data_IF_270752448118
#
_entry.id   IF_270752448118
#
_cell.length_a   1.000
_cell.length_b   1.000
_cell.length_c   1.000
_cell.angle_alpha   90.00
_cell.angle_beta   90.00
_cell.angle_gamma   90.00
#
_symmetry.space_group_name_H-M   'P 1'
#
loop_
_entity.id
_entity.type
_entity.pdbx_description
1 polymer ?
#
# COMPACT_ATOMS: atom_id res chain seq x y z
N UNK A 1 15.08 14.16 -32.41
CA UNK A 1 13.76 13.24 -32.41
C UNK A 1 13.92 11.23 -31.98
N UNK A 2 15.23 11.33 -32.27
CA UNK A 2 15.34 9.94 -32.00
C UNK A 2 15.96 10.00 -30.30
N UNK A 3 16.67 10.85 -29.81
CA UNK A 3 17.32 11.00 -28.78
C UNK A 3 15.77 10.97 -27.47
N UNK A 4 14.69 12.03 -27.78
CA UNK A 4 13.80 12.19 -27.34
C UNK A 4 12.91 10.73 -27.34
N UNK A 5 12.85 10.34 -28.31
CA UNK A 5 12.02 8.58 -28.17
C UNK A 5 13.09 7.42 -27.43
N UNK A 6 14.14 7.76 -26.86
CA UNK A 6 14.84 6.53 -26.20
C UNK A 6 14.20 7.69 -24.51
N UNK A 7 13.98 8.51 -24.27
CA UNK A 7 13.93 9.64 -23.47
C UNK A 7 12.38 8.74 -22.75
N UNK A 8 11.80 9.28 -23.34
CA UNK A 8 10.46 8.54 -23.23
C UNK A 8 9.97 6.61 -23.13
N UNK A 9 10.85 5.95 -23.93
CA UNK A 9 11.39 4.85 -23.40
C UNK A 9 11.55 4.13 -22.43
N UNK A 10 12.18 4.81 -22.01
CA UNK A 10 13.25 4.43 -20.62
C UNK A 10 12.50 5.12 -19.33
N UNK A 11 11.91 6.55 -19.49
CA UNK A 11 10.32 6.69 -18.70
C UNK A 11 9.41 5.60 -18.34
N UNK A 12 8.95 5.35 -19.22
CA UNK A 12 7.84 4.42 -19.78
C UNK A 12 8.38 3.15 -18.78
N UNK A 13 9.50 2.65 -19.04
CA UNK A 13 10.06 0.86 -18.80
C UNK A 13 10.24 1.46 -17.59
N UNK A 14 11.00 2.61 -16.68
CA UNK A 14 11.11 2.77 -15.01
C UNK A 14 9.74 2.87 -14.60
N UNK A 15 9.16 3.65 -14.67
CA UNK A 15 7.68 3.53 -13.53
C UNK A 15 6.74 2.27 -13.80
N UNK A 16 7.07 1.76 -15.00
CA UNK A 16 6.02 0.39 -15.29
C UNK A 16 6.87 -0.73 -14.71
N UNK A 17 8.34 -0.72 -15.19
CA UNK A 17 9.11 -1.89 -13.20
C UNK A 17 8.83 -1.70 -12.13
N UNK A 18 8.68 0.26 -11.77
CA UNK A 18 8.40 0.01 -10.32
C UNK A 18 6.91 0.37 -9.68
N UNK A 19 5.94 0.44 -10.62
CA UNK A 19 4.75 0.11 -10.28
C UNK A 19 4.54 -1.51 -10.44
N UNK A 20 4.91 -2.40 -11.12
CA UNK A 20 4.97 -3.94 -11.41
C UNK A 20 5.55 -4.32 -9.61
N UNK A 21 6.23 -3.78 -9.60
CA UNK A 21 7.27 -4.32 -8.12
C UNK A 21 6.45 -3.89 -6.79
N UNK A 22 5.61 -2.33 -6.82
CA UNK A 22 4.83 -1.81 -5.60
C UNK A 22 3.57 -2.89 -5.63
N UNK A 23 3.29 -3.14 -6.67
CA UNK A 23 2.01 -4.54 -6.75
C UNK A 23 2.23 -5.52 -6.20
N UNK A 24 3.61 -6.03 -6.41
CA UNK A 24 3.99 -7.54 -6.09
C UNK A 24 4.21 -7.37 -4.57
N UNK A 25 4.61 -6.12 -4.00
CA UNK A 25 4.83 -6.16 -2.91
C UNK A 25 3.88 -6.07 -1.78
N UNK A 26 2.77 -5.15 -2.24
CA UNK A 26 1.57 -5.22 -1.53
C UNK A 26 0.86 -6.91 -1.10
N UNK A 27 0.45 -7.54 -2.84
CA UNK A 27 0.28 -8.45 -2.72
C UNK A 27 0.62 -9.78 -1.46
N UNK A 28 2.09 -9.95 -1.60
CA UNK A 28 2.99 -10.36 -0.93
C UNK A 28 2.49 -9.85 0.90
N UNK A 29 2.11 -8.54 1.24
CA UNK A 29 2.38 -8.31 2.52
C UNK A 29 0.89 -8.81 2.83
N UNK A 30 -0.29 -8.94 1.78
CA UNK A 30 -1.83 -9.06 1.75
C UNK A 30 -1.65 -10.86 2.07
N UNK A 31 -0.91 -11.56 1.03
CA UNK A 31 -1.06 -13.47 1.64
C UNK A 31 -0.43 -13.31 3.13
N UNK A 32 1.13 -12.88 3.36
CA UNK A 32 1.38 -12.73 4.57
C UNK A 32 0.75 -12.16 5.88
N UNK A 33 -0.71 -11.49 5.41
CA UNK A 33 -1.46 -11.36 6.24
C UNK A 33 -2.73 -12.18 6.51
N UNK A 34 -3.25 -12.74 5.28
CA UNK A 34 -4.15 -14.21 4.83
C UNK A 34 -3.49 -15.60 5.87
N UNK A 35 -2.22 -15.72 5.53
CA UNK A 35 -1.32 -16.61 5.93
C UNK A 35 -1.26 -16.64 7.35
N UNK A 36 -1.64 -15.41 8.75
CA UNK A 36 -1.63 -15.46 9.77
C UNK A 36 0.10 -15.29 10.04
N UNK A 37 1.17 -15.11 9.26
CA UNK A 37 2.32 -14.78 9.36
C UNK A 37 2.51 -12.83 9.85
N UNK A 38 1.68 -11.99 9.25
CA UNK A 38 1.67 -10.74 9.66
C UNK A 38 0.38 -10.44 10.48
N UNK A 39 0.06 -9.13 10.93
CA UNK A 39 -1.02 -8.81 11.72
C UNK A 39 -0.81 -7.10 10.96
N UNK A 40 -2.17 -6.82 10.80
CA UNK A 40 -2.09 -5.11 11.02
C UNK A 40 -2.65 -4.48 12.30
N UNK A 41 -1.66 -3.36 12.96
CA UNK A 41 -2.32 -3.24 14.47
C UNK A 41 -2.38 -1.80 14.49
N UNK A 42 -3.68 -1.87 14.69
CA UNK A 42 -4.50 -0.10 15.01
C UNK A 42 -3.22 0.79 15.76
N UNK A 43 -2.96 1.80 15.96
CA UNK A 43 -2.56 2.53 17.05
C UNK A 43 -3.40 3.05 17.66
N UNK A 44 -4.43 2.25 18.65
CA UNK A 44 -5.69 3.20 19.82
C UNK A 44 -4.45 3.28 20.66
N UNK A 45 -5.83 4.77 21.23
CA UNK A 45 -5.75 4.46 22.79
C UNK A 45 -6.84 4.38 23.47
N UNK A 46 -6.97 3.22 24.15
CA UNK A 46 -8.19 2.31 25.06
C UNK A 46 -8.19 2.63 26.39
N UNK A 47 -9.00 3.93 26.58
CA UNK A 47 -8.90 3.99 27.80
C UNK A 47 -9.52 2.84 29.08
N UNK A 48 -9.12 1.98 30.12
CA UNK A 48 -9.88 1.30 30.76
C UNK A 48 -10.79 1.86 31.35
N UNK A 49 -11.66 1.18 31.58
CA UNK A 49 -13.06 1.23 32.22
C UNK A 49 -12.57 1.00 33.69
N UNK A 50 -13.32 2.16 34.23
CA UNK A 50 -13.05 1.61 35.88
C UNK A 50 -14.01 0.68 36.56
N UNK A 51 -14.79 0.07 35.52
CA UNK A 51 -15.72 -0.69 36.63
C UNK A 51 -15.37 -1.80 36.51
N UNK A 52 -15.69 -2.36 37.72
CA UNK A 52 -15.17 -4.12 38.17
C UNK A 52 -15.41 -5.39 37.30
N UNK A 53 -14.35 -5.66 37.50
CA UNK A 53 -14.63 -6.69 36.30
C UNK A 53 -14.91 -8.21 37.51
N UNK A 54 -16.33 -8.40 36.13
CA UNK A 54 -16.89 -9.31 36.52
C UNK A 54 -15.90 -10.84 36.48
N UNK A 55 -15.89 -11.93 37.50
CA UNK A 55 -14.95 -13.09 37.38
C UNK A 55 -15.97 -14.20 36.19
N UNK A 56 -14.90 -13.93 36.03
CA UNK A 56 -14.91 -15.06 34.32
C UNK A 56 -15.56 -14.89 33.35
N UNK A 57 -14.16 -14.25 31.90
CA UNK A 57 -14.27 -14.86 30.64
C UNK A 57 -13.72 -15.86 29.94
N UNK A 58 -14.65 -15.81 29.00
CA UNK A 58 -14.45 -17.37 28.15
C UNK A 58 -13.36 -17.07 27.36
N UNK A 59 -12.23 -18.20 26.74
CA UNK A 59 -10.96 -18.08 25.89
C UNK A 59 -11.77 -17.23 24.59
N UNK A 60 -11.88 -16.42 24.50
CA UNK A 60 -12.40 -15.18 23.30
C UNK A 60 -11.37 -14.87 22.43
N UNK A 61 -11.46 -15.88 20.93
CA UNK A 61 -10.47 -14.84 20.12
C UNK A 61 -10.17 -13.88 20.41
N UNK A 62 -8.41 -13.36 20.03
CA UNK A 62 -7.97 -12.62 20.19
C UNK A 62 -8.21 -11.06 19.26
N UNK A 63 -8.68 -9.97 20.21
CA UNK A 63 -9.28 -8.77 19.11
C UNK A 63 -8.25 -8.84 17.88
N UNK A 64 -9.25 -9.04 16.93
CA UNK A 64 -8.61 -8.61 15.24
C UNK A 64 -9.75 -7.62 14.96
N UNK A 65 -8.81 -7.65 13.36
CA UNK A 65 -9.78 -6.30 12.64
C UNK A 65 -10.71 -7.13 11.78
N UNK A 66 -11.26 -6.75 11.13
CA UNK A 66 -12.46 -7.29 10.23
C UNK A 66 -11.93 -7.56 9.17
N UNK A 67 -12.16 -8.85 8.50
CA UNK A 67 -11.61 -9.04 7.08
C UNK A 67 -12.19 -7.96 6.44
N UNK A 68 -13.35 -7.14 5.97
CA UNK A 68 -13.31 -6.00 5.22
C UNK A 68 -12.30 -4.57 5.74
N UNK A 69 -12.06 -4.67 6.54
CA UNK A 69 -11.38 -3.62 6.99
C UNK A 69 -9.55 -3.85 6.50
N UNK A 70 -9.08 -5.48 6.77
CA UNK A 70 -7.52 -5.51 6.62
C UNK A 70 -8.06 -5.28 4.90
N UNK A 71 -8.91 -5.64 4.18
CA UNK A 71 -8.89 -5.69 2.28
C UNK A 71 -9.14 -4.16 2.00
N UNK A 72 -10.07 -3.29 2.43
CA UNK A 72 -9.56 -1.70 2.00
C UNK A 72 -8.14 -1.23 2.23
N UNK A 73 -7.42 -2.03 3.41
CA UNK A 73 -6.46 -1.16 3.48
C UNK A 73 -5.58 -1.38 2.66
N UNK A 74 -5.20 -2.89 2.25
CA UNK A 74 -4.36 -3.16 1.13
C UNK A 74 -4.83 -2.69 0.06
N UNK A 75 -5.83 -2.42 -0.48
CA UNK A 75 -6.63 -1.44 -1.71
C UNK A 75 -6.18 -0.11 -1.59
N UNK A 76 -6.40 0.51 -0.83
CA UNK A 76 -6.16 2.06 -0.40
C UNK A 76 -4.45 1.96 -0.86
N UNK A 77 -3.65 0.98 -0.11
CA UNK A 77 -2.16 1.55 -0.11
C UNK A 77 -1.90 1.29 -1.95
N UNK A 78 -2.86 0.15 -2.52
CA UNK A 78 -2.73 -0.28 -3.82
C UNK A 78 -2.98 0.99 -4.95
N UNK A 79 -4.13 1.65 -4.58
CA UNK A 79 -4.13 2.73 -5.01
C UNK A 79 -3.57 4.15 -5.02
N UNK A 80 -2.81 4.30 -3.51
CA UNK A 80 -1.58 5.14 -3.33
C UNK A 80 -0.71 5.17 -4.10
N UNK A 81 0.07 3.81 -4.19
CA UNK A 81 1.24 3.70 -4.99
C UNK A 81 1.47 3.73 -6.51
N UNK A 82 -0.26 3.59 -7.04
CA UNK A 82 -0.31 3.84 -8.68
C UNK A 82 -0.23 4.80 -8.66
N UNK A 83 -1.19 5.70 -7.84
CA UNK A 83 -1.51 7.24 -8.04
C UNK A 83 -0.26 7.81 -7.66
N UNK A 84 0.97 7.64 -6.99
CA UNK A 84 1.93 8.24 -7.05
C UNK A 84 3.42 7.89 -8.03
N UNK A 85 3.01 6.84 -8.34
CA UNK A 85 4.11 6.20 -9.02
C UNK A 85 3.69 7.07 -10.58
N UNK A 86 2.18 7.04 -11.10
CA UNK A 86 1.88 7.42 -11.98
C UNK A 86 2.64 8.85 -12.42
N UNK A 87 1.90 9.40 -11.50
CA UNK A 87 2.09 10.95 -10.92
C UNK A 87 3.79 11.63 -11.18
N UNK A 88 4.43 10.54 -10.33
CA UNK A 88 6.15 10.59 -10.76
C UNK A 88 6.55 10.29 -12.44
N UNK A 89 5.73 9.62 -13.00
CA UNK A 89 6.15 9.47 -14.44
C UNK A 89 5.97 10.72 -15.04
N UNK A 90 4.52 11.07 -14.84
CA UNK A 90 4.54 11.80 -15.76
C UNK A 90 5.16 13.26 -15.44
N UNK A 91 5.83 13.38 -13.98
CA UNK A 91 6.32 14.82 -13.41
C UNK A 91 7.67 14.78 -14.27
N UNK A 92 8.22 13.46 -14.52
CA UNK A 92 9.36 13.12 -15.11
C UNK A 92 9.51 13.41 -16.68
N UNK A 93 8.51 12.88 -17.29
CA UNK A 93 8.12 13.04 -18.60
C UNK A 93 8.01 14.90 -19.08
N UNK A 94 7.08 15.65 -18.40
CA UNK A 94 6.76 16.78 -18.20
C UNK A 94 8.37 17.47 -18.54
N UNK A 95 9.16 17.24 -17.39
CA UNK A 95 10.54 17.76 -17.03
C UNK A 95 11.57 17.38 -17.95
N UNK A 96 12.20 16.12 -18.40
CA UNK A 96 12.64 15.60 -19.09
C UNK A 96 12.49 15.74 -21.09
N UNK A 97 11.08 15.78 -21.33
CA UNK A 97 11.35 15.80 -22.88
C UNK A 97 10.00 17.13 -23.04
N UNK A 98 8.85 17.57 -22.14
CA UNK A 98 8.60 18.67 -22.39
C UNK A 98 9.20 19.84 -22.16
N UNK A 99 9.68 20.55 -20.82
CA UNK A 99 10.37 21.50 -20.98
C UNK A 99 11.73 21.36 -20.93
N UNK A 100 12.56 20.52 -21.63
CA UNK A 100 13.55 20.34 -22.10
C UNK A 100 14.06 20.12 -24.02
N UNK A 101 12.84 20.96 -24.29
CA UNK A 101 12.79 20.80 -25.38
C UNK A 101 13.57 22.92 -25.75
#
# INVERSE_FOLDING_TARGET
MKDQQQIIAATDKKYTEELAHAKAHIERLRFALINGDKRLRLNARCDLSTAPRTTEMDDATTPRLSNAVEWNYFSLREHIATATIQIAGLQDYINNVCLAK
#
